data_IF_987117961452
#
_entry.id   IF_987117961452
#
_cell.length_a   1.000
_cell.length_b   1.000
_cell.length_c   1.000
_cell.angle_alpha   90.00
_cell.angle_beta   90.00
_cell.angle_gamma   90.00
#
_symmetry.space_group_name_H-M   'P 1'
#
loop_
_entity.id
_entity.type
_entity.pdbx_description
1 polymer ?
#
# COMPACT_ATOMS: atom_id res chain seq x y z
N UNK A 1 24.37 22.04 12.97
CA UNK A 1 23.16 21.99 12.63
C UNK A 1 22.26 21.41 13.63
N UNK A 2 20.87 21.61 14.26
CA UNK A 2 19.95 20.86 14.78
C UNK A 2 19.50 20.17 13.39
N UNK A 3 19.73 18.57 13.79
CA UNK A 3 18.74 17.70 13.37
C UNK A 3 17.06 17.91 13.26
N UNK A 4 16.69 17.63 11.70
CA UNK A 4 15.24 17.99 11.35
C UNK A 4 14.44 16.49 12.35
N UNK A 5 13.66 16.39 13.40
CA UNK A 5 12.81 15.05 14.37
C UNK A 5 11.97 14.82 12.97
N UNK A 6 11.75 13.89 12.82
CA UNK A 6 10.79 13.33 11.48
C UNK A 6 9.93 11.95 11.71
N UNK A 7 9.00 12.09 11.81
CA UNK A 7 8.34 10.38 11.93
C UNK A 7 8.06 9.80 10.90
N UNK A 8 8.31 8.86 10.50
CA UNK A 8 7.90 7.63 9.59
C UNK A 8 7.36 6.35 9.90
N UNK A 9 5.67 6.32 9.58
CA UNK A 9 4.95 4.87 9.85
C UNK A 9 5.13 4.33 8.32
N UNK A 10 5.95 3.34 8.38
CA UNK A 10 6.18 2.08 7.37
C UNK A 10 6.60 0.85 7.43
N UNK A 11 5.43 0.42 6.94
CA UNK A 11 5.49 -1.00 7.02
C UNK A 11 7.56 -1.77 7.41
N UNK A 12 7.64 -2.82 8.36
CA UNK A 12 8.95 -3.60 7.68
C UNK A 12 8.92 -4.24 7.10
N UNK A 13 10.25 -4.18 6.09
CA UNK A 13 10.50 -4.59 5.00
C UNK A 13 11.77 -4.63 4.44
N UNK A 14 12.41 -5.80 4.33
CA UNK A 14 13.58 -5.92 3.62
C UNK A 14 14.63 -4.73 3.19
N UNK A 15 14.11 -3.80 2.25
CA UNK A 15 14.00 -2.15 2.15
C UNK A 15 13.97 -1.26 2.70
N UNK A 16 13.39 -0.97 4.22
CA UNK A 16 13.13 -0.40 4.92
C UNK A 16 13.94 -0.74 6.31
N UNK A 17 13.79 -2.10 6.61
CA UNK A 17 14.83 -2.56 8.27
C UNK A 17 16.29 -2.01 8.20
N UNK A 18 16.80 -1.43 6.98
CA UNK A 18 18.09 -0.42 7.47
C UNK A 18 18.22 0.77 7.62
N UNK A 19 16.76 1.69 7.73
CA UNK A 19 16.12 2.90 8.50
C UNK A 19 15.64 2.13 9.71
N UNK A 20 15.30 1.29 10.14
CA UNK A 20 14.67 0.37 11.30
C UNK A 20 16.17 0.14 12.27
N UNK A 21 16.90 -0.31 12.02
CA UNK A 21 18.23 -0.85 12.74
C UNK A 21 19.36 0.78 12.62
N UNK A 22 19.38 1.41 11.66
CA UNK A 22 20.05 2.65 12.01
C UNK A 22 21.60 2.22 11.02
N UNK A 23 21.44 1.40 10.45
CA UNK A 23 22.24 1.04 9.28
C UNK A 23 22.36 2.27 8.44
N UNK A 24 21.53 2.79 8.20
CA UNK A 24 21.16 3.98 7.12
C UNK A 24 20.34 4.98 8.03
N UNK A 25 20.84 5.98 7.75
CA UNK A 25 20.46 7.60 8.33
C UNK A 25 20.69 8.17 7.73
N UNK A 26 19.49 8.97 7.11
CA UNK A 26 19.32 10.17 6.55
C UNK A 26 20.13 11.50 7.00
N UNK A 27 21.07 12.18 6.07
CA UNK A 27 21.67 13.05 6.65
C UNK A 27 20.76 14.35 6.69
N UNK A 28 20.91 14.99 7.92
CA UNK A 28 20.35 16.32 8.69
C UNK A 28 18.86 15.74 9.34
N UNK A 29 18.23 14.42 9.35
CA UNK A 29 17.47 14.27 9.74
C UNK A 29 17.80 12.93 11.64
N UNK A 30 16.62 13.16 12.33
CA UNK A 30 16.64 12.55 13.75
C UNK A 30 15.01 11.60 13.20
N UNK A 31 15.36 10.50 12.68
CA UNK A 31 14.17 10.20 12.30
C UNK A 31 13.72 8.94 12.75
N UNK A 32 12.73 9.03 13.64
CA UNK A 32 11.84 7.82 14.77
C UNK A 32 10.81 7.32 13.44
N UNK A 33 11.46 5.97 13.33
CA UNK A 33 10.34 4.89 12.44
C UNK A 33 9.72 3.94 13.22
N UNK A 34 8.38 4.40 12.93
CA UNK A 34 7.20 3.22 13.39
C UNK A 34 6.49 2.38 12.42
N UNK A 35 7.15 0.71 12.88
CA UNK A 35 7.08 -0.15 11.72
C UNK A 35 5.71 -0.37 12.14
N UNK A 36 4.71 0.12 11.57
CA UNK A 36 3.51 -0.16 11.30
C UNK A 36 2.93 -0.90 10.78
N UNK A 37 1.44 -1.49 10.24
CA UNK A 37 1.08 -2.15 9.00
C UNK A 37 0.33 -1.36 8.48
N UNK A 38 0.39 -1.67 7.11
CA UNK A 38 -0.45 -0.59 5.58
C UNK A 38 -1.59 0.15 6.65
N UNK A 39 -2.72 -1.11 6.78
CA UNK A 39 -3.85 -0.96 7.22
C UNK A 39 -4.10 0.78 8.17
N UNK A 40 -3.41 0.60 9.19
CA UNK A 40 -3.31 0.94 10.25
C UNK A 40 -2.30 2.52 10.12
N UNK A 41 -1.31 2.72 9.44
CA UNK A 41 -0.59 3.84 8.47
C UNK A 41 -1.53 4.41 7.48
N UNK A 42 -2.30 3.53 7.06
CA UNK A 42 -2.95 4.51 5.96
C UNK A 42 -4.60 5.66 7.06
N UNK A 43 -5.31 4.26 7.65
CA UNK A 43 -6.12 5.09 8.31
C UNK A 43 -5.75 5.89 9.31
N UNK A 44 -4.69 6.07 10.23
CA UNK A 44 -4.12 6.92 11.06
C UNK A 44 -3.30 8.37 9.84
N UNK A 45 -2.99 8.42 8.94
CA UNK A 45 -1.99 9.61 8.52
C UNK A 45 -3.91 9.95 7.67
N UNK A 46 -4.42 9.42 6.77
CA UNK A 46 -5.78 9.86 5.98
C UNK A 46 -6.53 10.71 6.38
N UNK A 47 -6.93 9.80 8.34
CA UNK A 47 -7.79 10.97 8.86
C UNK A 47 -7.16 11.91 10.00
N UNK A 48 -6.27 11.48 10.31
CA UNK A 48 -5.76 12.44 11.01
C UNK A 48 -4.45 13.18 11.06
N UNK A 49 -3.89 12.99 10.30
CA UNK A 49 -2.13 13.39 9.49
C UNK A 49 -0.99 12.96 10.63
N UNK A 50 -1.18 12.26 11.21
CA UNK A 50 -0.59 11.88 12.66
C UNK A 50 0.96 11.94 12.75
N UNK A 51 1.81 11.62 11.16
CA UNK A 51 3.04 11.33 10.82
C UNK A 51 3.36 12.55 10.38
N UNK A 52 4.71 12.81 9.96
CA UNK A 52 5.53 13.77 9.22
C UNK A 52 5.27 13.58 7.82
N UNK A 53 5.61 12.02 7.33
CA UNK A 53 6.06 10.98 6.56
C UNK A 53 5.10 9.69 6.82
N UNK A 54 4.60 8.97 5.77
CA UNK A 54 4.15 7.80 6.02
C UNK A 54 4.00 7.04 4.50
N UNK A 55 3.82 5.60 4.70
CA UNK A 55 3.56 4.86 3.88
C UNK A 55 2.08 4.94 3.32
N UNK A 56 1.80 4.75 2.04
CA UNK A 56 0.16 5.02 1.66
C UNK A 56 -0.24 4.33 0.81
N UNK A 57 -1.52 3.93 0.70
CA UNK A 57 -2.29 3.15 -0.35
C UNK A 57 -2.12 4.43 -1.94
N UNK A 58 -1.49 4.05 -2.89
CA UNK A 58 -1.77 4.59 -4.17
C UNK A 58 -2.47 4.81 -4.72
N UNK A 59 -3.78 3.87 -4.50
CA UNK A 59 -4.86 4.07 -5.33
C UNK A 59 -5.47 5.35 -4.26
N UNK A 60 -5.10 5.45 -3.32
CA UNK A 60 -6.05 6.43 -2.24
C UNK A 60 -5.36 7.81 -2.18
N UNK A 61 -4.23 7.78 -2.56
CA UNK A 61 -3.58 8.72 -2.90
C UNK A 61 -3.85 9.63 -4.36
N UNK A 62 -3.99 8.61 -4.85
CA UNK A 62 -4.68 8.93 -6.90
C UNK A 62 -5.77 9.64 -6.35
N UNK A 63 -6.86 8.97 -5.65
CA UNK A 63 -8.51 9.49 -5.72
C UNK A 63 -7.89 11.00 -4.69
N UNK A 64 -7.28 11.13 -3.95
CA UNK A 64 -7.15 12.45 -3.29
C UNK A 64 -6.53 13.74 -4.17
N UNK A 65 -5.85 13.17 -5.03
CA UNK A 65 -5.22 13.71 -5.99
C UNK A 65 -6.41 14.53 -6.88
N UNK A 66 -6.61 13.15 -7.58
CA UNK A 66 -7.95 13.71 -8.20
C UNK A 66 -9.32 14.23 -8.30
N UNK A 67 -9.40 14.38 -6.55
CA UNK A 67 -10.44 15.28 -5.82
C UNK A 67 -9.96 16.69 -5.49
N UNK A 68 -9.06 17.03 -5.77
CA UNK A 68 -7.64 18.23 -5.79
C UNK A 68 -6.96 18.53 -4.58
N UNK A 69 -7.76 17.31 -3.39
CA UNK A 69 -6.51 17.70 -2.32
C UNK A 69 -5.14 17.69 -2.58
N UNK A 70 -4.52 18.25 -1.97
CA UNK A 70 -3.11 18.45 -1.96
C UNK A 70 -2.80 18.43 -1.33
N UNK A 71 -2.80 18.15 0.20
CA UNK A 71 -2.43 17.67 1.25
C UNK A 71 -0.49 16.93 1.62
N UNK A 72 -0.67 16.02 0.62
CA UNK A 72 0.21 14.57 0.85
C UNK A 72 1.37 15.24 -0.45
N UNK A 73 2.46 15.05 -0.70
CA UNK A 73 3.02 14.83 -1.62
C UNK A 73 4.09 13.92 -1.70
N UNK A 74 3.92 12.86 -3.07
CA UNK A 74 4.19 11.87 -2.59
C UNK A 74 6.11 11.54 -2.62
N UNK A 75 6.23 10.59 -2.64
CA UNK A 75 7.82 10.32 -2.62
C UNK A 75 8.34 8.90 -4.00
N UNK A 76 8.63 9.29 -4.87
CA UNK A 76 8.60 8.56 -5.79
C UNK A 76 9.27 6.52 -5.16
N UNK A 77 8.68 6.41 -3.99
CA UNK A 77 9.31 5.43 -3.84
C UNK A 77 7.95 4.18 -3.60
N UNK A 78 8.49 2.92 -3.99
CA UNK A 78 7.32 2.08 -4.16
C UNK A 78 7.61 0.64 -3.02
N UNK A 79 7.62 0.64 -1.71
CA UNK A 79 8.21 0.26 -0.62
C UNK A 79 7.44 -1.24 -0.80
N UNK A 80 6.06 -1.44 -0.76
CA UNK A 80 5.41 -3.03 -0.58
C UNK A 80 5.66 -3.39 -2.38
N UNK A 81 6.40 -4.40 -2.22
CA UNK A 81 6.20 -5.32 -3.98
C UNK A 81 5.94 -6.64 -3.28
N UNK A 82 4.50 -7.18 -4.00
CA UNK A 82 4.31 -8.80 -3.93
C UNK A 82 3.80 -8.93 -5.18
N UNK A 83 3.86 -10.45 -5.64
CA UNK A 83 3.32 -11.13 -6.81
C UNK A 83 1.85 -10.73 -6.66
N UNK A 84 1.18 -9.53 -6.97
CA UNK A 84 -0.43 -9.37 -6.67
C UNK A 84 -1.59 -10.67 -7.41
N UNK A 85 -1.13 -11.98 -7.94
CA UNK A 85 -1.88 -13.18 -8.33
C UNK A 85 -1.89 -13.45 -6.94
N UNK A 86 -1.24 -13.28 -5.54
CA UNK A 86 -1.44 -14.18 -4.18
C UNK A 86 -2.46 -13.66 -4.41
N UNK A 87 -2.92 -12.24 -4.21
CA UNK A 87 -3.80 -11.39 -3.71
C UNK A 87 -5.33 -12.40 -3.75
N UNK A 88 -5.24 -13.39 -4.51
CA UNK A 88 -6.58 -13.82 -5.08
C UNK A 88 -6.74 -15.21 -3.87
N UNK A 89 -7.93 -15.75 -3.04
CA UNK A 89 -8.29 -16.27 -2.77
C UNK A 89 -9.15 -17.20 -2.74
N UNK A 90 -9.10 -18.72 -2.91
CA UNK A 90 -10.61 -19.30 -2.83
C UNK A 90 -10.61 -19.98 -2.19
N UNK A 91 -11.70 -21.12 -1.80
CA UNK A 91 -11.69 -22.50 -0.47
C UNK A 91 -11.32 -23.34 -1.29
N UNK A 92 -10.72 -24.53 -0.06
CA UNK A 92 -9.89 -25.28 -0.80
C UNK A 92 -10.27 -26.28 -1.77
N UNK A 93 -11.63 -26.19 -1.41
CA UNK A 93 -12.61 -27.22 -2.18
C UNK A 93 -13.52 -26.64 -3.18
N UNK A 94 -13.20 -25.10 -3.77
CA UNK A 94 -13.55 -24.59 -4.68
C UNK A 94 -13.29 -25.30 -6.02
N UNK A 95 -14.62 -25.15 -6.98
CA UNK A 95 -14.03 -25.56 -8.18
C UNK A 95 -13.68 -24.84 -8.77
N UNK A 96 -12.84 -23.33 -8.46
CA UNK A 96 -12.15 -22.13 -9.14
C UNK A 96 -10.60 -22.48 -9.45
N UNK A 97 -10.50 -22.93 -10.73
CA UNK A 97 -9.08 -23.27 -10.77
C UNK A 97 -8.35 -22.27 -11.61
N UNK A 98 -8.37 -21.94 -12.83
CA UNK A 98 -8.49 -20.54 -13.47
C UNK A 98 -9.07 -19.12 -13.59
N UNK A 99 -8.38 -18.42 -13.60
CA UNK A 99 -9.01 -17.01 -13.36
C UNK A 99 -10.47 -16.69 -14.30
N UNK A 100 -10.66 -17.44 -15.59
CA UNK A 100 -11.91 -17.67 -16.49
C UNK A 100 -12.97 -17.80 -15.40
N UNK A 101 -13.28 -18.61 -14.30
CA UNK A 101 -13.93 -19.63 -13.71
C UNK A 101 -15.01 -18.44 -12.70
N UNK A 102 -13.66 -17.17 -12.67
CA UNK A 102 -14.37 -16.06 -11.78
C UNK A 102 -15.63 -15.12 -12.34
N UNK A 103 -15.99 -15.37 -13.72
CA UNK A 103 -16.87 -15.19 -14.56
C UNK A 103 -18.31 -14.61 -13.99
N UNK A 104 -19.01 -14.01 -13.82
CA UNK A 104 -19.91 -13.98 -13.84
C UNK A 104 -20.14 -14.22 -11.62
N UNK A 105 -19.19 -14.51 -11.21
CA UNK A 105 -18.99 -14.89 -9.94
C UNK A 105 -18.83 -13.75 -9.03
N UNK A 106 -19.11 -13.65 -7.47
CA UNK A 106 -19.01 -12.34 -6.69
C UNK A 106 -17.51 -12.82 -5.79
N UNK A 107 -17.03 -11.70 -5.94
CA UNK A 107 -15.81 -11.57 -4.87
C UNK A 107 -15.72 -10.58 -4.18
N UNK A 108 -15.22 -10.98 -2.74
CA UNK A 108 -15.22 -10.53 -1.39
C UNK A 108 -14.23 -9.42 -1.87
N UNK A 109 -14.28 -8.34 -1.09
CA UNK A 109 -12.87 -7.46 -0.88
C UNK A 109 -13.12 -6.62 0.52
N UNK A 110 -11.96 -6.69 0.82
CA UNK A 110 -12.22 -5.41 2.61
C UNK A 110 -12.52 -3.97 1.86
N UNK A 111 -11.86 -3.48 0.98
CA UNK A 111 -12.25 -2.20 0.51
C UNK A 111 -11.59 -1.94 -1.31
N UNK A 112 -12.82 -1.57 -2.04
CA UNK A 112 -12.84 -1.52 -2.90
C UNK A 112 -11.80 -0.83 -3.85
N UNK A 113 -11.71 0.54 -2.97
CA UNK A 113 -10.39 1.17 -3.68
C UNK A 113 -8.78 0.90 -3.09
N UNK A 114 -8.90 -0.06 -2.37
CA UNK A 114 -7.47 -0.52 -2.11
C UNK A 114 -7.05 -1.20 -3.00
N UNK A 115 -5.47 -0.67 -2.96
CA UNK A 115 -4.42 -0.57 -4.45
C UNK A 115 -4.20 -2.29 -4.30
N UNK A 116 -4.21 -3.07 -3.95
CA UNK A 116 -4.28 -4.79 -4.41
C UNK A 116 -5.40 -4.67 -5.03
N UNK A 117 -6.32 -4.47 -4.75
CA UNK A 117 -7.83 -4.70 -5.48
C UNK A 117 -8.10 -4.14 -7.05
N UNK A 118 -8.00 -2.75 -6.93
CA UNK A 118 -7.18 -2.15 -8.15
C UNK A 118 -6.16 -3.00 -8.68
N UNK A 119 -5.50 -3.52 -8.59
CA UNK A 119 -4.10 -4.54 -9.42
C UNK A 119 -5.00 -5.34 -9.96
N UNK A 120 -5.87 -6.56 -8.85
CA UNK A 120 -6.36 -7.91 -9.70
C UNK A 120 -7.18 -7.68 -10.09
N UNK A 121 -7.91 -6.80 -10.11
CA UNK A 121 -9.08 -6.45 -11.07
C UNK A 121 -8.60 -5.78 -12.33
N UNK A 122 -7.38 -4.78 -12.59
CA UNK A 122 -6.93 -4.88 -14.19
C UNK A 122 -6.22 -5.91 -14.52
N UNK A 123 -5.43 -6.59 -13.60
CA UNK A 123 -4.82 -8.21 -13.33
C UNK A 123 -6.08 -9.15 -14.76
N UNK A 124 -7.05 -9.00 -14.24
CA UNK A 124 -7.92 -10.26 -14.31
C UNK A 124 -8.66 -9.64 -15.85
N UNK A 125 -8.66 -8.15 -15.64
CA UNK A 125 -9.43 -7.25 -16.94
C UNK A 125 -8.89 -8.05 -18.26
N UNK A 126 -7.49 -7.21 -18.02
CA UNK A 126 -6.40 -7.23 -19.48
C UNK A 126 -5.20 -7.98 -19.54
N UNK A 127 -5.38 -8.92 -18.49
CA UNK A 127 -4.64 -10.26 -19.07
C UNK A 127 -5.09 -11.61 -19.03
N UNK A 128 -6.39 -11.51 -18.52
CA UNK A 128 -6.97 -12.79 -18.27
C UNK A 128 -8.57 -12.67 -18.92
N UNK A 129 -8.79 -11.33 -19.65
CA UNK A 129 -9.89 -11.09 -20.32
C UNK A 129 -11.08 -11.45 -19.48
N UNK A 130 -10.79 -11.19 -18.22
CA UNK A 130 -12.28 -11.64 -17.36
C UNK A 130 -12.80 -10.41 -16.44
N UNK A 131 -13.84 -9.94 -17.00
CA UNK A 131 -14.91 -8.84 -16.88
C UNK A 131 -16.52 -9.10 -16.09
#
# INVERSE_FOLDING_TARGET
MHKLQLTLACGRYDRTQPLIDGRVRPEGVDLTFLPLRPGETFWRMLNHGEFDVSEMSLSSYTILRSEGDTRFIAIPVFPSRVFRHSALYVRADSPIEIPEDLKGKRVGVGDYQMTAAVWVRGLLTHEYGVK
#
